data_IF_909434218465
#
_entry.id   IF_909434218465
#
_cell.length_a   1.000
_cell.length_b   1.000
_cell.length_c   1.000
_cell.angle_alpha   90.00
_cell.angle_beta   90.00
_cell.angle_gamma   90.00
#
_symmetry.space_group_name_H-M   'P 1'
#
loop_
_entity.id
_entity.type
_entity.pdbx_description
1 polymer ?
#
# COMPACT_ATOMS: atom_id res chain seq x y z
N UNK A 1 -5.20 1.23 -14.49
CA UNK A 1 -3.68 1.22 -13.41
C UNK A 1 -2.27 1.24 -14.32
N UNK A 2 -1.81 1.99 -14.52
CA UNK A 2 -0.06 1.68 -14.86
C UNK A 2 1.10 1.91 -14.14
N UNK A 3 1.90 0.88 -14.33
CA UNK A 3 3.11 0.88 -13.66
C UNK A 3 4.13 2.06 -13.89
N UNK A 4 4.69 2.62 -12.83
CA UNK A 4 5.73 4.13 -13.24
C UNK A 4 6.73 3.49 -13.25
N UNK A 5 7.17 3.07 -12.32
CA UNK A 5 8.72 2.81 -12.47
C UNK A 5 9.26 1.28 -12.59
N UNK A 6 10.50 0.77 -12.17
CA UNK A 6 10.83 -0.39 -12.13
C UNK A 6 11.27 -1.08 -13.49
N UNK A 7 11.20 -2.69 -13.59
CA UNK A 7 11.36 -3.37 -14.54
C UNK A 7 9.94 -3.75 -15.13
N UNK A 8 8.78 -3.48 -14.86
CA UNK A 8 7.66 -3.34 -15.78
C UNK A 8 7.33 -2.23 -15.79
N UNK A 9 7.71 -1.21 -16.32
CA UNK A 9 7.71 0.53 -16.08
C UNK A 9 6.47 0.46 -17.59
N UNK A 10 5.65 1.22 -17.69
CA UNK A 10 4.51 1.11 -18.55
C UNK A 10 4.20 0.45 -18.76
N UNK A 11 3.79 -0.62 -18.23
CA UNK A 11 3.23 -1.92 -18.38
C UNK A 11 1.61 -1.02 -17.76
N UNK A 12 0.53 -1.42 -18.84
CA UNK A 12 -0.61 -0.61 -18.15
C UNK A 12 -1.82 -1.77 -18.17
N UNK A 13 -2.89 -1.80 -17.62
CA UNK A 13 -3.39 -2.98 -17.27
C UNK A 13 -5.12 -1.94 -16.68
N UNK A 14 -6.09 -2.71 -17.31
CA UNK A 14 -7.49 -2.06 -17.39
C UNK A 14 -8.43 -3.09 -16.30
N UNK A 15 -8.88 -2.92 -15.69
CA UNK A 15 -9.54 -3.49 -14.64
C UNK A 15 -11.44 -3.95 -15.25
N UNK A 16 -11.76 -2.95 -16.31
CA UNK A 16 -12.45 -3.23 -16.42
C UNK A 16 -13.72 -2.28 -16.46
N UNK A 17 -14.96 -2.05 -16.69
CA UNK A 17 -15.91 -1.01 -16.59
C UNK A 17 -16.41 -0.78 -15.25
N UNK A 18 -16.28 -2.01 -14.57
CA UNK A 18 -17.34 -2.00 -13.21
C UNK A 18 -15.79 -1.90 -12.05
N UNK A 19 -15.15 -0.96 -12.16
CA UNK A 19 -13.85 -0.95 -10.75
C UNK A 19 -14.55 0.23 -10.31
N UNK A 20 -14.41 0.28 -9.44
CA UNK A 20 -15.15 1.74 -8.21
C UNK A 20 -14.55 2.64 -7.79
N UNK A 21 -13.30 1.78 -7.61
CA UNK A 21 -11.99 2.54 -6.60
C UNK A 21 -11.13 3.50 -7.41
N UNK A 22 -11.16 4.77 -6.53
CA UNK A 22 -10.10 5.89 -7.03
C UNK A 22 -8.86 5.82 -7.12
N UNK A 23 -8.04 5.20 -8.06
CA UNK A 23 -6.39 5.06 -7.73
C UNK A 23 -6.22 6.23 -7.63
N UNK A 24 -5.00 6.27 -6.59
CA UNK A 24 -3.95 6.96 -6.10
C UNK A 24 -3.23 7.52 -7.08
N UNK A 25 -3.41 9.44 -8.07
CA UNK A 25 -2.90 9.55 -8.39
C UNK A 25 -1.62 9.00 -9.32
N UNK A 26 -1.26 8.82 -10.67
CA UNK A 26 0.23 8.96 -10.73
C UNK A 26 0.96 9.77 -10.35
N UNK A 27 0.77 11.04 -9.97
CA UNK A 27 1.53 12.40 -9.90
C UNK A 27 1.72 12.10 -8.41
N UNK A 28 0.98 11.63 -7.71
CA UNK A 28 1.09 11.23 -5.92
C UNK A 28 2.31 9.88 -5.71
N UNK A 29 1.88 9.02 -6.76
CA UNK A 29 2.32 8.12 -6.85
C UNK A 29 3.91 7.98 -6.77
N UNK A 30 4.39 8.77 -8.31
CA UNK A 30 5.59 8.80 -8.55
C UNK A 30 6.23 9.54 -7.52
N UNK A 31 5.33 10.75 -6.80
CA UNK A 31 6.38 11.60 -5.91
C UNK A 31 6.73 10.37 -4.53
N UNK A 32 5.41 9.94 -4.18
CA UNK A 32 6.14 8.79 -2.85
C UNK A 32 7.23 7.72 -2.91
N UNK A 33 7.01 7.23 -4.41
CA UNK A 33 7.79 6.03 -4.74
C UNK A 33 9.67 6.98 -5.08
N UNK A 34 9.39 8.06 -5.54
CA UNK A 34 10.66 8.93 -5.19
C UNK A 34 11.37 9.10 -3.91
N UNK A 35 10.27 9.49 -2.87
CA UNK A 35 11.13 9.67 -1.43
C UNK A 35 11.01 8.08 -1.15
N UNK A 36 10.23 7.21 -1.56
CA UNK A 36 11.08 5.75 -0.71
C UNK A 36 12.03 5.02 -1.43
N UNK A 37 12.50 5.30 -2.47
CA UNK A 37 13.55 5.28 -3.73
C UNK A 37 15.08 5.91 -3.17
N UNK A 38 14.65 7.14 -2.42
CA UNK A 38 15.69 7.51 -1.72
C UNK A 38 16.04 7.31 -0.02
N UNK A 39 15.40 6.41 0.09
CA UNK A 39 15.21 5.86 1.72
C UNK A 39 15.84 4.39 2.11
N UNK A 40 15.32 3.95 0.81
CA UNK A 40 15.07 2.69 0.70
C UNK A 40 16.09 1.46 -0.45
N UNK A 41 16.80 0.58 -0.07
CA UNK A 41 16.45 -0.04 -1.28
C UNK A 41 15.28 -1.43 -0.84
N UNK A 42 14.87 -1.56 -2.12
CA UNK A 42 13.68 -2.67 -1.63
C UNK A 42 14.26 -4.34 -1.68
N UNK A 43 15.38 -4.52 -1.81
CA UNK A 43 15.58 -5.58 -1.96
C UNK A 43 15.54 -6.29 -0.52
N UNK A 44 15.05 -7.72 -0.31
CA UNK A 44 14.54 -8.24 1.11
C UNK A 44 13.78 -7.66 1.57
N UNK A 45 13.34 -6.98 1.55
CA UNK A 45 11.85 -5.75 2.23
C UNK A 45 11.01 -6.58 1.85
N UNK A 46 10.66 -6.44 3.41
CA UNK A 46 8.75 -7.02 3.06
C UNK A 46 7.60 -5.83 3.38
N UNK A 47 6.57 -6.07 2.51
CA UNK A 47 5.62 -4.81 2.20
C UNK A 47 4.46 -5.70 2.03
N UNK A 48 3.67 -4.83 2.93
CA UNK A 48 2.36 -4.86 3.37
C UNK A 48 1.46 -3.57 2.68
N UNK A 49 0.32 -4.25 1.93
CA UNK A 49 -0.38 -2.99 1.09
C UNK A 49 -1.69 -3.37 1.67
N UNK A 50 -2.46 -2.69 2.50
CA UNK A 50 -3.51 -2.74 2.70
C UNK A 50 -4.68 -1.83 1.98
N UNK A 51 -6.01 -2.19 1.91
CA UNK A 51 -7.05 -1.44 0.84
C UNK A 51 -6.33 -1.63 -0.73
N UNK A 52 -5.62 -2.82 -0.84
CA UNK A 52 -5.07 -2.45 -2.39
C UNK A 52 -5.46 -2.21 -3.19
N UNK A 53 -6.71 -2.25 -3.15
CA UNK A 53 -7.52 -1.73 -4.87
C UNK A 53 -7.31 -2.43 -6.06
N UNK A 54 -6.81 -1.72 -6.79
CA UNK A 54 -6.09 -1.80 -8.17
C UNK A 54 -4.76 -2.73 -7.91
N UNK A 55 -4.54 -2.85 -6.56
CA UNK A 55 -2.76 -3.34 -6.89
C UNK A 55 -1.73 -2.10 -6.81
N UNK A 56 -1.59 -0.90 -7.29
CA UNK A 56 -0.94 0.08 -7.91
C UNK A 56 0.44 0.31 -7.28
N UNK A 57 0.03 0.02 -5.66
CA UNK A 57 1.28 0.43 -4.83
C UNK A 57 2.02 -0.81 -4.77
N UNK A 58 1.38 -1.93 -4.56
CA UNK A 58 2.07 -3.37 -4.83
C UNK A 58 2.82 -3.80 -6.10
N UNK A 59 2.35 -3.27 -7.06
CA UNK A 59 3.15 -3.49 -8.42
C UNK A 59 4.31 -2.97 -8.35
N UNK A 60 4.09 -1.07 -7.86
CA UNK A 60 5.46 -0.65 -7.90
C UNK A 60 6.09 -0.85 -7.15
N UNK A 61 6.09 -1.57 -5.95
CA UNK A 61 7.49 -2.27 -5.34
C UNK A 61 7.81 -3.29 -5.67
N UNK A 62 6.93 -4.49 -6.09
CA UNK A 62 7.57 -5.80 -7.11
C UNK A 62 8.04 -5.15 -8.25
N UNK A 63 8.14 -4.01 -8.96
CA UNK A 63 8.36 -3.92 -10.13
C UNK A 63 9.78 -3.01 -10.07
N UNK A 64 10.22 -2.51 -8.46
CA UNK A 64 11.19 -1.95 -8.32
C UNK A 64 12.03 -2.92 -7.58
N UNK A 65 12.12 -4.15 -7.62
CA UNK A 65 13.06 -4.84 -6.55
C UNK A 65 12.17 -5.47 -5.46
N UNK A 66 11.20 -5.55 -4.98
CA UNK A 66 10.79 -5.93 -3.49
C UNK A 66 10.13 -7.11 -3.95
N UNK A 67 10.66 -8.44 -3.35
CA UNK A 67 10.42 -9.29 -3.34
C UNK A 67 9.69 -10.53 -2.77
N UNK A 68 9.26 -10.20 -1.69
CA UNK A 68 7.94 -10.15 -1.09
C UNK A 68 7.17 -8.82 -0.49
N UNK A 69 5.81 -9.26 -1.18
CA UNK A 69 4.83 -8.26 -1.76
C UNK A 69 3.62 -8.56 -0.87
N UNK A 70 3.14 -8.59 0.33
CA UNK A 70 1.74 -8.83 0.75
C UNK A 70 0.43 -7.68 0.61
N UNK A 71 -0.39 -8.31 -0.43
CA UNK A 71 -1.68 -7.23 -0.55
C UNK A 71 -2.81 -7.73 -0.02
N UNK A 72 -3.26 -6.85 0.52
CA UNK A 72 -4.69 -7.06 1.15
C UNK A 72 -6.09 -6.59 0.88
N UNK A 73 -7.27 -7.17 0.25
CA UNK A 73 -8.23 -6.56 -0.55
C UNK A 73 -9.34 -7.78 -0.58
N UNK A 74 -10.54 -6.57 0.14
CA UNK A 74 -11.50 -7.43 0.77
C UNK A 74 -12.66 -7.24 -0.48
N UNK A 75 -12.65 -6.72 -1.87
CA UNK A 75 -13.46 -6.58 -2.62
C UNK A 75 -13.12 -7.60 -3.80
N UNK A 76 -13.90 -8.57 -3.84
CA UNK A 76 -13.34 -10.00 -4.42
C UNK A 76 -12.80 -9.47 -6.47
N UNK A 77 -13.82 -8.72 -6.57
CA UNK A 77 -13.65 -8.18 -7.99
C UNK A 77 -12.09 -7.64 -7.98
N UNK A 78 -11.73 -7.01 -6.96
CA UNK A 78 -10.20 -6.20 -6.91
C UNK A 78 -9.38 -7.11 -6.94
N UNK A 79 -9.39 -7.97 -6.08
CA UNK A 79 -8.72 -9.18 -5.85
C UNK A 79 -8.21 -10.20 -6.86
N UNK A 80 -9.47 -10.63 -7.83
CA UNK A 80 -9.40 -11.19 -8.79
C UNK A 80 -8.34 -10.34 -9.90
N UNK A 81 -8.65 -9.09 -10.12
CA UNK A 81 -8.09 -8.36 -11.25
C UNK A 81 -6.72 -8.36 -10.47
N UNK A 82 -5.96 -7.93 -8.89
CA UNK A 82 -4.67 -8.22 -8.76
C UNK A 82 -4.09 -9.54 -9.05
N UNK A 83 -4.82 -10.91 -8.89
CA UNK A 83 -4.43 -11.89 -8.94
C UNK A 83 -4.50 -11.99 -10.46
N UNK A 84 -4.89 -11.63 -11.18
CA UNK A 84 -4.90 -11.82 -12.99
C UNK A 84 -3.61 -11.02 -13.49
N UNK A 85 -2.96 -9.93 -12.70
CA UNK A 85 -1.94 -8.92 -13.17
C UNK A 85 -0.90 -9.75 -12.57
N UNK A 86 -1.14 -10.34 -11.74
CA UNK A 86 -0.04 -10.89 -11.17
C UNK A 86 0.85 -12.08 -11.70
N UNK A 87 -0.39 -12.71 -12.21
CA UNK A 87 -0.18 -14.11 -13.39
C UNK A 87 0.52 -13.94 -14.59
N UNK A 88 0.15 -12.25 -15.20
CA UNK A 88 0.26 -11.80 -16.93
C UNK A 88 1.96 -11.48 -15.74
N UNK A 89 2.65 -10.87 -15.17
CA UNK A 89 3.52 -10.19 -14.97
C UNK A 89 4.86 -11.88 -14.31
N UNK A 90 4.11 -12.53 -14.31
CA UNK A 90 4.83 -14.18 -14.05
C UNK A 90 5.63 -13.72 -12.15
N UNK A 91 4.90 -13.00 -11.42
CA UNK A 91 5.32 -12.94 -10.34
C UNK A 91 4.45 -13.31 -9.27
N UNK A 92 4.21 -14.59 -9.27
CA UNK A 92 3.33 -15.30 -8.39
C UNK A 92 4.46 -15.20 -6.87
N UNK A 93 5.52 -15.59 -7.24
CA UNK A 93 6.62 -15.81 -5.87
C UNK A 93 6.77 -14.23 -5.05
N UNK A 94 6.91 -13.42 -5.90
CA UNK A 94 6.86 -12.00 -5.17
C UNK A 94 5.28 -11.46 -4.49
N UNK A 95 4.65 -11.26 -5.09
CA UNK A 95 3.19 -11.27 -4.75
C UNK A 95 2.19 -12.15 -3.96
N UNK A 96 2.08 -12.19 -2.56
CA UNK A 96 0.68 -13.03 -1.93
C UNK A 96 -0.53 -11.92 -2.31
N UNK A 97 -1.54 -12.39 -2.36
CA UNK A 97 -2.31 -11.27 -2.45
C UNK A 97 -3.77 -12.08 -1.47
N UNK A 98 -4.38 -11.63 -0.62
CA UNK A 98 -5.30 -12.17 0.29
C UNK A 98 -6.41 -11.52 -0.03
N UNK A 99 -7.68 -12.05 -0.35
CA UNK A 99 -8.93 -11.70 -0.08
C UNK A 99 -9.43 -11.61 1.42
N UNK A 100 -9.22 -10.31 2.10
CA UNK A 100 -9.57 -10.64 3.68
C UNK A 100 -9.79 -8.98 3.87
N UNK A 101 -10.68 -9.23 4.82
CA UNK A 101 -10.57 -7.88 5.63
C UNK A 101 -9.22 -7.27 6.62
N UNK A 102 -9.12 -6.27 6.29
CA UNK A 102 -7.88 -5.58 6.59
C UNK A 102 -8.05 -5.39 8.28
N UNK A 103 -9.10 -5.64 8.96
CA UNK A 103 -9.05 -5.13 10.69
C UNK A 103 -8.71 -7.01 10.96
N UNK A 104 -9.28 -7.62 10.38
CA UNK A 104 -9.24 -9.39 10.82
C UNK A 104 -7.89 -9.53 10.39
N UNK A 105 -7.39 -9.13 9.05
CA UNK A 105 -6.06 -9.54 8.81
C UNK A 105 -4.84 -8.99 10.07
N UNK A 106 -4.62 -7.68 10.78
CA UNK A 106 -4.46 -7.21 11.70
C UNK A 106 -4.27 -7.87 12.87
N UNK A 107 -5.36 -8.44 13.10
CA UNK A 107 -5.65 -9.23 14.29
C UNK A 107 -5.18 -10.35 14.33
N UNK A 108 -4.93 -11.06 12.92
CA UNK A 108 -4.78 -12.59 13.31
C UNK A 108 -3.13 -13.13 12.66
N UNK A 109 -2.55 -11.73 12.46
CA UNK A 109 -1.30 -11.88 11.78
C UNK A 109 -0.62 -11.88 13.38
N UNK A 110 0.54 -12.81 12.44
CA UNK A 110 1.90 -12.65 13.37
C UNK A 110 3.07 -12.16 12.44
N UNK A 111 3.20 -11.82 11.10
CA UNK A 111 3.74 -11.08 10.47
C UNK A 111 4.21 -10.15 10.34
N UNK A 112 5.64 -9.61 10.72
CA UNK A 112 6.53 -8.15 10.13
C UNK A 112 6.41 -7.88 9.09
N UNK A 113 6.16 -6.42 8.54
CA UNK A 113 6.86 -5.68 7.53
C UNK A 113 7.95 -4.25 7.68
N UNK A 114 8.83 -4.61 6.80
CA UNK A 114 9.48 -3.45 6.69
C UNK A 114 9.01 -2.14 6.21
N UNK A 115 7.64 -2.32 5.86
CA UNK A 115 7.02 -1.11 5.37
C UNK A 115 5.59 -1.72 4.61
N UNK A 116 4.73 -0.86 5.39
CA UNK A 116 3.07 -0.76 5.68
C UNK A 116 2.30 0.29 4.73
N UNK A 117 2.03 0.00 3.69
CA UNK A 117 0.71 1.21 3.04
C UNK A 117 -0.45 0.68 3.25
N UNK A 118 -0.98 1.85 3.65
CA UNK A 118 -2.40 1.67 3.36
C UNK A 118 -2.96 2.84 2.94
N UNK A 119 -3.85 2.81 2.04
CA UNK A 119 -5.18 3.40 1.31
C UNK A 119 -6.34 3.29 1.74
N UNK A 120 -6.80 3.45 3.03
CA UNK A 120 -8.55 3.02 3.05
C UNK A 120 -9.52 4.44 2.35
N UNK A 121 -10.81 3.93 2.38
CA UNK A 121 -11.90 4.28 1.89
C UNK A 121 -12.09 5.78 2.48
N UNK A 122 -11.76 7.36 2.56
CA UNK A 122 -11.67 8.14 3.44
C UNK A 122 -13.09 8.39 4.42
N UNK A 123 -14.15 7.74 3.96
CA UNK A 123 -15.42 7.89 4.58
C UNK A 123 -14.94 6.36 5.80
N UNK A 124 -14.44 6.24 5.96
CA UNK A 124 -13.89 4.44 6.84
C UNK A 124 -13.80 5.29 8.11
N UNK A 125 -14.54 5.37 9.32
CA UNK A 125 -14.99 5.30 10.21
C UNK A 125 -13.72 5.22 11.32
N UNK A 126 -13.16 4.24 11.13
CA UNK A 126 -11.98 3.68 11.60
C UNK A 126 -10.37 3.99 11.39
N UNK A 127 -10.30 5.23 10.34
CA UNK A 127 -9.40 5.50 8.77
C UNK A 127 -8.47 6.03 10.52
N UNK A 128 -8.53 6.54 11.47
CA UNK A 128 -8.00 7.13 12.29
C UNK A 128 -7.34 6.31 13.65
N UNK A 129 -7.40 4.85 13.91
CA UNK A 129 -7.36 3.92 14.54
C UNK A 129 -6.27 3.40 14.17
N UNK A 130 -6.27 2.92 12.56
CA UNK A 130 -5.12 2.46 11.70
C UNK A 130 -3.80 2.41 11.78
N UNK A 131 -3.05 3.73 12.40
CA UNK A 131 -1.57 3.41 12.90
C UNK A 131 -1.33 3.12 14.32
N UNK A 132 -2.70 2.92 15.22
CA UNK A 132 -2.05 2.63 16.69
C UNK A 132 -2.94 1.06 16.29
N UNK A 133 -3.51 0.56 15.63
CA UNK A 133 -3.73 -0.87 15.55
C UNK A 133 -2.56 -1.81 14.52
N UNK A 134 -2.00 -0.93 13.84
CA UNK A 134 -0.76 -1.34 12.88
C UNK A 134 0.22 -1.39 13.84
N UNK A 135 0.55 -0.81 14.83
CA UNK A 135 1.89 -0.32 15.87
C UNK A 135 1.49 -1.67 16.92
N UNK A 136 0.16 -1.38 17.34
CA UNK A 136 -0.23 -1.72 18.59
C UNK A 136 0.43 -3.45 18.43
N UNK A 137 -0.40 -4.00 16.77
CA UNK A 137 0.25 -5.14 16.60
C UNK A 137 1.21 -5.82 16.31
N UNK A 138 2.20 -4.44 16.17
CA UNK A 138 3.30 -5.34 15.92
C UNK A 138 3.85 -5.74 14.93
N UNK A 139 2.83 -5.19 13.84
CA UNK A 139 3.22 -5.40 12.53
C UNK A 139 4.29 -4.28 11.26
N UNK A 140 4.71 -3.53 12.36
CA UNK A 140 5.71 -2.99 11.99
C UNK A 140 7.02 -3.92 12.32
N UNK A 141 8.35 -3.89 11.34
CA UNK A 141 9.42 -4.77 11.86
C UNK A 141 10.39 -3.52 12.94
N UNK A 142 11.25 -3.59 12.74
CA UNK A 142 11.98 -2.37 13.76
C UNK A 142 12.78 -1.53 12.34
N UNK A 143 12.71 0.04 12.97
CA UNK A 143 13.17 0.69 12.20
C UNK A 143 12.14 0.48 10.29
N UNK A 144 10.89 0.20 11.12
CA UNK A 144 10.01 0.18 9.62
C UNK A 144 9.68 1.22 9.46
N UNK A 145 8.39 1.63 8.40
CA UNK A 145 7.69 2.78 7.88
C UNK A 145 6.57 2.30 7.60
N UNK A 146 5.31 3.10 8.53
CA UNK A 146 4.16 3.19 7.73
C UNK A 146 3.77 4.55 7.21
N UNK A 147 3.36 3.94 5.80
CA UNK A 147 2.42 5.30 5.00
C UNK A 147 0.88 5.39 5.26
N UNK A 148 0.34 6.00 5.96
CA UNK A 148 -1.20 6.16 5.70
C UNK A 148 -1.59 7.07 4.61
N UNK A 149 -2.13 6.88 4.13
CA UNK A 149 -2.98 7.67 2.56
C UNK A 149 -4.54 8.30 3.28
N UNK A 150 -4.50 9.76 3.49
CA UNK A 150 -5.88 10.46 3.71
C UNK A 150 -6.37 11.29 2.98
N UNK A 151 -7.52 11.94 3.66
CA UNK A 151 -8.29 13.32 2.88
C UNK A 151 -7.73 14.17 3.89
N UNK A 152 -8.13 14.98 3.74
CA UNK A 152 -7.26 16.55 4.46
C UNK A 152 -8.35 16.67 5.66
N UNK A 153 -8.85 15.70 6.16
CA UNK A 153 -9.77 16.05 7.41
C UNK A 153 -9.45 15.14 8.71
N UNK A 154 -8.35 14.59 8.07
CA UNK A 154 -7.90 13.76 9.17
C UNK A 154 -6.05 14.41 9.13
N UNK A 155 -5.99 14.45 10.63
CA UNK A 155 -4.54 14.65 11.12
C UNK A 155 -4.32 14.36 12.16
N UNK A 156 -2.81 13.98 11.91
CA UNK A 156 -2.34 12.54 12.95
C UNK A 156 -0.88 13.15 13.65
N UNK A 157 -0.49 14.96 13.46
CA UNK A 157 0.82 15.24 13.49
C UNK A 157 0.69 15.40 15.20
N UNK A 158 -0.24 14.92 15.88
CA UNK A 158 0.01 14.43 17.70
C UNK A 158 0.16 13.09 17.80
N UNK A 159 0.36 11.96 16.66
CA UNK A 159 0.59 10.98 17.04
C UNK A 159 1.65 10.91 17.42
N UNK A 160 2.35 10.34 18.38
CA UNK A 160 3.53 9.83 18.78
C UNK A 160 4.92 8.95 18.39
N UNK A 161 4.40 8.57 16.73
CA UNK A 161 4.87 7.98 16.22
C UNK A 161 5.34 8.74 14.70
N UNK A 162 4.11 9.73 14.75
CA UNK A 162 4.48 10.47 13.65
C UNK A 162 5.46 10.68 13.02
N UNK A 163 5.55 11.13 12.09
CA UNK A 163 7.36 11.67 11.75
C UNK A 163 7.07 12.86 10.56
N UNK A 164 6.21 12.55 9.61
CA UNK A 164 6.40 13.46 8.20
C UNK A 164 4.98 13.70 7.79
N UNK A 165 4.18 14.52 7.26
CA UNK A 165 3.27 14.51 5.94
C UNK A 165 3.58 15.18 5.05
N UNK A 166 3.27 14.59 3.75
CA UNK A 166 3.68 14.83 2.37
C UNK A 166 2.35 15.14 1.92
N UNK A 167 2.42 15.94 0.95
CA UNK A 167 0.36 16.95 0.38
C UNK A 167 0.70 16.88 -0.91
N UNK A 168 0.24 16.00 -1.76
CA UNK A 168 -0.26 16.20 -3.50
C UNK A 168 -1.60 16.44 -3.88
N UNK A 169 -2.07 17.33 -3.92
CA UNK A 169 -3.35 17.72 -4.49
C UNK A 169 -3.95 17.53 -2.62
N UNK A 170 -5.57 16.25 -3.22
CA UNK A 170 -6.54 16.21 -2.10
C UNK A 170 -5.87 15.08 -1.51
N UNK A 171 -4.82 14.22 -2.01
CA UNK A 171 -3.72 13.45 -1.40
C UNK A 171 -2.73 13.77 -0.03
N UNK A 172 -2.85 13.26 0.88
CA UNK A 172 -1.90 13.22 1.97
C UNK A 172 -1.48 11.99 2.21
N UNK A 173 -0.10 11.57 2.64
CA UNK A 173 0.89 10.64 3.37
C UNK A 173 1.00 11.13 4.39
N UNK A 174 1.20 10.78 5.69
CA UNK A 174 1.25 10.52 6.83
C UNK A 174 1.83 9.61 7.01
N UNK A 175 3.13 9.83 7.56
CA UNK A 175 4.55 8.99 7.92
C UNK A 175 4.53 8.68 9.04
N UNK A 176 4.84 7.17 10.16
CA UNK A 176 5.06 7.11 11.11
C UNK A 176 6.33 5.58 11.26
N UNK A 177 6.65 5.79 11.80
CA UNK A 177 8.29 5.31 12.61
C UNK A 177 8.32 5.29 13.78
#
# INVERSE_FOLDING_TARGET
MRIIGGIFKSRAFSPGKNFRARPTTDFARENLFNILSNRYEFDNKRVLDLFSGTGCISFEFASRGCEDVTSIELDRFHYLFICSVVEKLGIKNTMNVLNTDVFKFIGRTAERFNIIFADPPYELKRLSELPDLILNNKLLSEGGLLILEHGKTNDFSDHPHFTELRTYGSVHFSFFE
#
